data_IF_350879420747
#
_entry.id   IF_350879420747
#
_cell.length_a   1.000
_cell.length_b   1.000
_cell.length_c   1.000
_cell.angle_alpha   90.00
_cell.angle_beta   90.00
_cell.angle_gamma   90.00
#
_symmetry.space_group_name_H-M   'P 1'
#
loop_
_entity.id
_entity.type
_entity.pdbx_description
1 polymer ?
#
# COMPACT_ATOMS: atom_id res chain seq x y z
N UNK A 1 11.01 -15.86 15.41
CA UNK A 1 11.92 -14.81 15.78
C UNK A 1 11.85 -14.46 13.94
N UNK A 2 12.93 -14.63 13.46
CA UNK A 2 13.47 -14.99 11.79
C UNK A 2 12.00 -14.33 11.00
N UNK A 3 10.86 -15.30 10.82
CA UNK A 3 9.68 -14.97 10.53
C UNK A 3 9.01 -13.16 10.61
N UNK A 4 9.54 -13.09 11.93
CA UNK A 4 8.69 -11.90 12.55
C UNK A 4 9.81 -10.42 11.84
N UNK A 5 10.86 -11.07 11.93
CA UNK A 5 11.95 -10.35 12.08
C UNK A 5 11.97 -9.70 10.03
N UNK A 6 11.51 -10.86 9.35
CA UNK A 6 11.74 -10.71 7.80
C UNK A 6 10.18 -9.98 7.12
N UNK A 7 9.03 -10.04 8.21
CA UNK A 7 7.77 -9.57 7.60
C UNK A 7 8.26 -7.86 8.33
N UNK A 8 8.40 -7.68 9.73
CA UNK A 8 8.80 -5.90 9.76
C UNK A 8 9.80 -5.35 8.91
N UNK A 9 11.06 -6.34 8.22
CA UNK A 9 12.18 -5.79 7.37
C UNK A 9 10.80 -5.59 5.73
N UNK A 10 10.08 -6.08 5.73
CA UNK A 10 9.43 -5.68 4.39
C UNK A 10 8.16 -4.47 4.23
N UNK A 11 7.83 -4.32 5.93
CA UNK A 11 7.09 -3.22 6.18
C UNK A 11 8.19 -1.98 6.10
N UNK A 12 9.27 -2.10 6.25
CA UNK A 12 10.07 -0.70 5.70
C UNK A 12 10.44 -0.56 4.41
N UNK A 13 10.68 -1.27 3.62
CA UNK A 13 10.85 -1.42 2.39
C UNK A 13 9.54 -0.72 1.86
N UNK A 14 8.24 -1.17 2.21
CA UNK A 14 7.02 -1.12 1.94
C UNK A 14 6.73 0.79 2.19
N UNK A 15 7.46 1.09 3.41
CA UNK A 15 7.29 2.59 3.69
C UNK A 15 8.24 3.40 2.28
N UNK A 16 9.23 2.71 1.78
CA UNK A 16 9.94 3.44 1.02
C UNK A 16 8.91 4.40 -0.03
N UNK A 17 7.62 3.46 -0.25
CA UNK A 17 6.69 3.97 -1.36
C UNK A 17 6.16 5.71 -1.01
N UNK A 18 6.55 6.19 0.38
CA UNK A 18 5.99 7.33 -0.04
C UNK A 18 7.02 8.06 -0.43
N UNK A 19 8.56 7.92 0.24
CA UNK A 19 9.15 8.78 -0.92
C UNK A 19 9.50 8.70 -2.30
N UNK A 20 9.11 7.22 -2.83
CA UNK A 20 8.76 7.74 -3.98
C UNK A 20 7.80 8.27 -4.74
N UNK A 21 6.60 8.31 -4.09
CA UNK A 21 5.55 9.23 -3.85
C UNK A 21 5.82 10.69 -4.07
N UNK A 22 6.89 10.97 -3.16
CA UNK A 22 7.40 12.33 -3.13
C UNK A 22 8.30 12.77 -4.65
N UNK A 23 9.16 11.68 -4.68
CA UNK A 23 9.82 11.66 -5.72
C UNK A 23 9.60 11.95 -7.15
N UNK A 24 8.47 11.50 -7.03
CA UNK A 24 7.14 11.35 -8.83
C UNK A 24 6.80 13.42 -8.56
N UNK A 25 6.17 13.09 -7.50
CA UNK A 25 5.25 14.49 -7.21
C UNK A 25 5.99 16.00 -7.49
N UNK A 26 4.92 16.82 -8.54
CA UNK A 26 5.46 18.25 -8.71
C UNK A 26 5.81 19.00 -7.54
N UNK A 27 7.25 19.97 -8.19
CA UNK A 27 7.27 20.76 -7.13
C UNK A 27 6.48 21.61 -6.21
N UNK A 28 5.47 22.30 -7.14
CA UNK A 28 4.18 23.28 -7.06
C UNK A 28 3.00 22.51 -6.27
N UNK A 29 2.99 21.16 -6.49
CA UNK A 29 1.89 20.53 -5.94
C UNK A 29 1.85 19.36 -5.18
N UNK A 30 3.17 19.22 -4.40
CA UNK A 30 4.35 17.83 -3.86
C UNK A 30 2.64 17.91 -2.22
N UNK A 31 2.41 19.45 -1.65
CA UNK A 31 0.94 18.79 -1.17
C UNK A 31 0.03 18.17 -1.03
N UNK A 32 -0.22 18.33 -2.35
CA UNK A 32 -1.43 17.86 -2.84
C UNK A 32 -1.57 16.42 -3.27
N UNK A 33 -0.22 15.93 -3.88
CA UNK A 33 0.19 14.36 -4.40
C UNK A 33 0.24 13.82 -2.64
N UNK A 34 1.02 14.25 -1.76
CA UNK A 34 0.49 13.85 -0.18
C UNK A 34 -0.49 13.96 0.41
N UNK A 35 -1.43 14.55 -0.09
CA UNK A 35 -2.58 14.70 0.74
C UNK A 35 -3.88 13.61 -0.20
N UNK A 36 -3.14 13.57 -1.71
CA UNK A 36 -4.11 12.40 -2.41
C UNK A 36 -3.64 11.02 -1.43
N UNK A 37 -2.33 10.68 -1.41
CA UNK A 37 -1.74 9.47 -0.55
C UNK A 37 -2.26 9.43 0.58
N UNK A 38 -2.22 11.06 1.62
CA UNK A 38 -2.74 10.18 3.19
C UNK A 38 -4.40 9.88 2.54
N UNK A 39 -5.47 10.36 1.65
CA UNK A 39 -6.59 10.22 1.88
C UNK A 39 -6.80 8.51 1.22
N UNK A 40 -6.09 8.28 0.16
CA UNK A 40 -5.73 6.82 -0.02
C UNK A 40 -5.75 5.76 0.97
N UNK A 41 -4.57 6.27 1.81
CA UNK A 41 -3.94 5.65 2.79
C UNK A 41 -4.80 5.15 3.70
N UNK A 42 -5.22 6.26 4.26
CA UNK A 42 -7.06 6.79 5.75
C UNK A 42 -8.02 5.54 5.08
N UNK A 43 -8.20 5.43 3.88
CA UNK A 43 -9.58 5.10 3.35
C UNK A 43 -9.06 3.49 3.30
N UNK A 44 -7.77 2.64 3.08
CA UNK A 44 -7.29 1.56 2.90
C UNK A 44 -7.27 1.75 4.42
N UNK A 45 -6.78 2.50 5.37
CA UNK A 45 -6.66 1.84 6.51
C UNK A 45 -8.04 1.72 7.50
N UNK A 46 -9.59 1.99 7.16
CA UNK A 46 -10.85 1.98 7.34
C UNK A 46 -11.37 0.77 6.65
N UNK A 47 -10.78 0.66 5.54
CA UNK A 47 -11.55 -0.61 4.72
C UNK A 47 -11.28 -1.61 5.08
N UNK A 48 -9.52 -1.94 5.15
CA UNK A 48 -8.97 -3.11 5.44
C UNK A 48 -9.58 -3.74 6.26
N UNK A 49 -9.88 -3.41 7.84
CA UNK A 49 -10.54 -4.24 9.12
C UNK A 49 -12.01 -3.68 8.58
N UNK A 50 -12.83 -3.55 8.14
CA UNK A 50 -13.78 -3.62 7.75
C UNK A 50 -14.27 -5.34 6.83
N UNK A 51 -13.17 -5.28 5.75
CA UNK A 51 -13.54 -6.22 4.75
C UNK A 51 -13.13 -7.28 5.85
N UNK A 52 -11.64 -7.76 6.35
CA UNK A 52 -11.10 -8.49 7.30
C UNK A 52 -12.30 -9.09 8.77
N UNK A 53 -13.04 -8.00 8.62
CA UNK A 53 -14.09 -7.97 9.58
C UNK A 53 -15.12 -9.16 9.21
N UNK A 54 -15.79 -8.54 8.31
CA UNK A 54 -16.67 -9.52 7.68
C UNK A 54 -16.29 -10.82 6.72
N UNK A 55 -15.46 -10.77 6.90
CA UNK A 55 -14.36 -12.30 6.20
C UNK A 55 -14.64 -13.14 7.50
N UNK A 56 -14.02 -12.93 8.51
CA UNK A 56 -13.97 -13.32 10.23
C UNK A 56 -15.50 -13.81 10.65
N UNK A 57 -16.45 -12.54 10.32
CA UNK A 57 -17.69 -12.87 10.87
C UNK A 57 -18.53 -13.91 10.20
N UNK A 58 -18.16 -13.83 8.55
CA UNK A 58 -19.02 -14.83 7.74
C UNK A 58 -18.43 -16.35 7.60
N UNK A 59 -17.08 -16.45 8.21
CA UNK A 59 -16.68 -17.91 8.12
C UNK A 59 -15.98 -18.88 9.56
N UNK A 60 -15.83 -17.62 10.68
CA UNK A 60 -15.30 -17.91 11.64
C UNK A 60 -13.54 -18.04 11.87
N UNK A 61 -13.49 -18.19 10.19
CA UNK A 61 -11.43 -18.33 10.89
C UNK A 61 -10.69 -17.37 10.25
N UNK A 62 -9.60 -17.21 10.73
CA UNK A 62 -8.91 -15.93 10.32
C UNK A 62 -8.11 -16.58 9.19
N UNK A 63 -8.28 -17.17 8.62
CA UNK A 63 -7.02 -18.05 7.42
C UNK A 63 -7.53 -17.30 6.22
N UNK A 64 -8.88 -17.01 6.03
CA UNK A 64 -9.46 -16.30 5.12
C UNK A 64 -9.22 -14.77 4.88
N UNK A 65 -9.07 -14.86 6.34
CA UNK A 65 -8.54 -13.11 5.83
C UNK A 65 -6.92 -12.99 5.75
N UNK A 66 -6.25 -13.70 6.52
CA UNK A 66 -4.93 -14.21 5.79
C UNK A 66 -4.74 -13.78 4.45
N UNK A 67 -5.45 -15.05 3.79
CA UNK A 67 -5.23 -15.09 2.50
C UNK A 67 -6.01 -13.86 1.47
N UNK A 68 -7.13 -13.39 1.89
CA UNK A 68 -7.22 -12.01 1.57
C UNK A 68 -6.15 -10.87 1.70
N UNK A 69 -5.10 -10.54 2.59
CA UNK A 69 -4.43 -9.58 2.88
C UNK A 69 -3.27 -10.47 1.95
N UNK A 70 -2.98 -11.92 1.83
CA UNK A 70 -1.82 -12.20 0.96
C UNK A 70 -1.70 -11.70 -0.84
N UNK A 71 -2.89 -12.14 -1.07
CA UNK A 71 -3.80 -11.52 -2.54
C UNK A 71 -3.61 -9.95 -3.13
N UNK A 72 -4.16 -9.46 -1.92
CA UNK A 72 -3.88 -8.12 -2.14
C UNK A 72 -2.32 -7.68 -2.34
N UNK A 73 -1.16 -8.55 -1.47
CA UNK A 73 0.23 -8.18 -1.98
C UNK A 73 0.87 -8.81 -3.36
N UNK A 74 0.18 -9.93 -3.58
CA UNK A 74 0.50 -10.25 -4.71
C UNK A 74 0.12 -9.16 -6.41
N UNK A 75 -0.86 -8.63 -5.80
CA UNK A 75 -1.88 -7.76 -6.99
C UNK A 75 -0.97 -6.33 -6.43
N UNK A 76 -0.46 -5.77 -5.42
CA UNK A 76 0.38 -4.81 -5.50
C UNK A 76 1.92 -4.96 -6.04
N UNK A 77 2.45 -5.98 -5.73
CA UNK A 77 3.51 -6.53 -6.44
C UNK A 77 3.58 -6.48 -8.14
N UNK A 78 1.97 -6.96 -8.44
CA UNK A 78 2.46 -7.04 -9.81
C UNK A 78 2.11 -5.07 -10.61
N UNK A 79 0.88 -4.88 -9.59
CA UNK A 79 0.98 -3.37 -10.33
C UNK A 79 2.11 -2.50 -10.37
N UNK A 80 2.71 -2.90 -9.28
CA UNK A 80 3.96 -1.85 -9.33
C UNK A 80 5.67 -2.55 -10.24
N UNK A 81 5.36 -3.86 -10.35
CA UNK A 81 6.34 -4.34 -11.56
C UNK A 81 5.74 -3.89 -13.12
N UNK A 82 4.51 -3.79 -13.34
CA UNK A 82 3.85 -3.70 -14.79
C UNK A 82 3.23 -2.23 -15.08
N UNK A 83 2.88 -1.44 -14.02
CA UNK A 83 1.87 -0.26 -14.09
C UNK A 83 2.68 1.11 -13.80
N UNK A 84 3.65 0.67 -12.85
CA UNK A 84 4.77 1.75 -12.17
C UNK A 84 5.81 1.85 -13.42
N UNK A 85 5.59 3.17 -14.28
CA UNK A 85 6.57 3.19 -15.51
C UNK A 85 7.70 4.01 -14.67
N UNK A 86 8.89 4.95 -15.78
CA UNK A 86 10.10 5.22 -14.68
C UNK A 86 9.27 6.23 -13.93
N UNK A 87 10.50 6.43 -12.81
CA UNK A 87 9.78 7.37 -11.21
C UNK A 87 10.76 8.65 -12.15
N UNK A 88 10.07 9.28 -12.71
CA UNK A 88 11.15 11.01 -13.22
C UNK A 88 9.47 11.63 -12.50
N UNK A 89 10.35 12.97 -12.13
CA UNK A 89 9.33 14.38 -11.16
C UNK A 89 8.93 14.85 -12.82
N UNK A 90 7.40 14.54 -12.12
CA UNK A 90 6.39 15.13 -13.18
C UNK A 90 6.40 16.41 -12.91
N UNK A 91 7.26 17.27 -14.31
CA UNK A 91 7.24 18.55 -14.40
C UNK A 91 6.14 18.88 -15.39
N UNK A 92 5.36 20.23 -14.07
CA UNK A 92 4.35 20.55 -14.94
C UNK A 92 4.82 22.00 -15.44
N UNK A 93 4.58 22.35 -16.82
CA UNK A 93 4.81 23.04 -17.97
C UNK A 93 4.04 24.32 -17.14
#
# INVERSE_FOLDING_TARGET
>A
ILTMSAAFFGKGIASLGWAVMADVAPKQLAGLAGGVFNMFGNIAGIVTPIVVGFIVAATGSFDWALVFVGVHCLLTIVSFLFVVGPIKRVELA
#
